data_IF_700292616066
#
_entry.id   IF_700292616066
#
_cell.length_a   1.000
_cell.length_b   1.000
_cell.length_c   1.000
_cell.angle_alpha   90.00
_cell.angle_beta   90.00
_cell.angle_gamma   90.00
#
_symmetry.space_group_name_H-M   'P 1'
#
loop_
_entity.id
_entity.type
_entity.pdbx_description
1 polymer ?
#
# COMPACT_ATOMS: atom_id res chain seq x y z
N UNK A 1 -83.39 24.10 -20.26
CA UNK A 1 -82.36 23.81 -19.33
C UNK A 1 -81.24 23.78 -20.31
N UNK A 2 -80.48 24.51 -20.41
CA UNK A 2 -78.84 24.57 -20.79
C UNK A 2 -77.98 24.64 -20.16
N UNK A 3 -77.60 23.48 -20.78
CA UNK A 3 -76.07 22.77 -19.65
C UNK A 3 -74.70 23.32 -20.25
N UNK A 4 -74.12 24.36 -19.30
CA UNK A 4 -73.01 25.30 -19.51
C UNK A 4 -72.06 24.67 -19.27
N UNK A 5 -71.26 24.74 -20.40
CA UNK A 5 -70.18 23.81 -20.69
C UNK A 5 -68.90 24.11 -19.99
N UNK A 6 -68.08 23.51 -19.02
CA UNK A 6 -67.07 23.32 -18.41
C UNK A 6 -66.08 24.08 -19.12
N UNK A 7 -65.28 25.14 -19.34
CA UNK A 7 -63.92 26.07 -19.33
C UNK A 7 -62.80 25.02 -19.97
N UNK A 8 -62.80 24.88 -21.22
CA UNK A 8 -61.45 24.34 -22.17
C UNK A 8 -60.16 24.54 -21.27
N UNK A 9 -59.58 25.24 -20.18
CA UNK A 9 -58.66 25.43 -19.56
C UNK A 9 -58.23 24.15 -18.49
N UNK A 10 -59.05 23.83 -17.87
CA UNK A 10 -59.15 22.33 -16.91
C UNK A 10 -58.75 21.16 -17.54
N UNK A 11 -59.05 21.25 -19.01
CA UNK A 11 -58.22 19.83 -19.75
C UNK A 11 -56.62 20.32 -19.90
N UNK A 12 -56.28 21.34 -20.42
CA UNK A 12 -54.98 21.72 -20.24
C UNK A 12 -53.92 21.24 -19.37
N UNK A 13 -54.41 21.70 -18.29
CA UNK A 13 -53.88 21.34 -16.65
C UNK A 13 -53.53 19.70 -16.64
N UNK A 14 -54.50 19.38 -17.20
CA UNK A 14 -53.99 17.87 -17.10
C UNK A 14 -53.22 16.92 -17.83
N UNK A 15 -53.04 17.63 -19.35
CA UNK A 15 -52.49 16.73 -20.39
C UNK A 15 -50.90 17.41 -19.54
N UNK A 16 -50.33 18.60 -19.11
CA UNK A 16 -49.03 19.04 -18.99
C UNK A 16 -48.64 18.31 -17.67
N UNK A 17 -49.84 18.19 -16.71
CA UNK A 17 -49.04 17.54 -15.37
C UNK A 17 -48.68 16.00 -15.62
N UNK A 18 -49.72 15.48 -16.70
CA UNK A 18 -49.53 13.70 -17.27
C UNK A 18 -47.99 14.05 -18.26
N UNK A 19 -47.50 14.73 -19.20
CA UNK A 19 -46.70 14.83 -19.61
C UNK A 19 -44.90 15.47 -18.61
N UNK A 20 -45.14 15.91 -17.94
CA UNK A 20 -43.97 16.25 -16.73
C UNK A 20 -43.96 14.76 -16.01
N UNK A 21 -45.12 14.29 -15.78
CA UNK A 21 -44.63 13.01 -14.62
C UNK A 21 -44.08 11.51 -15.97
N UNK A 22 -44.58 11.81 -16.93
CA UNK A 22 -44.08 11.10 -17.75
C UNK A 22 -42.59 10.74 -18.04
N UNK A 23 -42.00 11.93 -17.77
CA UNK A 23 -40.34 12.26 -18.04
C UNK A 23 -39.43 12.19 -17.17
N UNK A 24 -40.42 12.15 -15.95
CA UNK A 24 -39.91 11.89 -14.92
C UNK A 24 -39.31 11.04 -14.29
N UNK A 25 -39.75 9.74 -14.86
CA UNK A 25 -39.31 8.18 -14.02
C UNK A 25 -37.71 8.50 -14.67
N UNK A 26 -36.72 8.96 -13.64
CA UNK A 26 -35.19 8.52 -13.43
C UNK A 26 -33.93 9.35 -12.41
N UNK A 27 -35.36 10.39 -11.95
CA UNK A 27 -34.59 11.75 -11.18
C UNK A 27 -34.73 11.05 -9.79
N UNK A 28 -33.94 10.57 -9.44
CA UNK A 28 -33.86 10.51 -7.60
C UNK A 28 -34.08 11.57 -7.10
N UNK A 29 -35.11 11.86 -6.41
CA UNK A 29 -35.68 12.83 -5.45
C UNK A 29 -34.98 12.60 -4.22
N UNK A 30 -33.55 13.67 -4.06
CA UNK A 30 -32.79 13.68 -3.15
C UNK A 30 -33.09 15.10 -2.94
N UNK A 31 -33.94 15.22 -1.57
CA UNK A 31 -35.16 16.17 -0.83
C UNK A 31 -33.71 17.12 -0.16
N UNK A 32 -32.79 18.04 -0.76
CA UNK A 32 -31.73 18.78 0.07
C UNK A 32 -31.53 20.12 -0.97
N UNK A 33 -31.69 21.01 -0.48
CA UNK A 33 -31.44 22.44 -1.07
C UNK A 33 -29.90 22.49 -1.80
N UNK A 34 -29.19 21.51 -2.18
CA UNK A 34 -27.69 21.55 -2.34
C UNK A 34 -27.17 20.99 -3.67
N UNK A 35 -28.51 20.21 -4.48
CA UNK A 35 -27.92 19.16 -5.40
C UNK A 35 -28.25 19.72 -6.55
N UNK A 36 -27.51 18.87 -7.13
CA UNK A 36 -27.17 18.94 -8.48
C UNK A 36 -27.52 18.58 -9.52
N UNK A 37 -27.21 18.59 -10.42
CA UNK A 37 -27.50 17.48 -11.54
C UNK A 37 -26.43 16.38 -11.49
N UNK A 38 -27.37 15.38 -11.81
CA UNK A 38 -26.83 14.36 -12.04
C UNK A 38 -26.41 14.40 -13.53
N UNK A 39 -25.08 14.28 -13.57
CA UNK A 39 -24.47 14.12 -15.25
C UNK A 39 -24.24 12.52 -15.59
N UNK A 40 -25.00 12.14 -15.37
CA UNK A 40 -25.09 10.67 -15.61
C UNK A 40 -25.21 10.31 -17.21
N UNK A 41 -23.82 9.82 -17.94
CA UNK A 41 -23.75 9.74 -19.36
C UNK A 41 -24.31 8.38 -19.79
N UNK A 42 -25.19 7.32 -18.68
CA UNK A 42 -25.99 6.27 -19.14
C UNK A 42 -26.85 5.36 -17.91
N UNK A 43 -27.19 4.92 -18.65
CA UNK A 43 -28.69 4.26 -17.57
C UNK A 43 -28.10 3.48 -16.51
N UNK A 44 -26.72 2.80 -16.60
CA UNK A 44 -26.10 2.16 -15.06
C UNK A 44 -25.42 3.07 -14.45
N UNK A 45 -25.36 4.60 -14.60
CA UNK A 45 -24.60 5.56 -13.99
C UNK A 45 -25.13 6.21 -12.76
N UNK A 46 -24.34 5.89 -11.65
CA UNK A 46 -24.53 6.66 -10.37
C UNK A 46 -23.97 8.38 -10.64
N UNK A 47 -24.82 9.34 -10.35
CA UNK A 47 -24.36 10.35 -10.38
C UNK A 47 -24.46 11.49 -9.49
N UNK A 48 -24.23 11.60 -8.08
CA UNK A 48 -24.79 12.41 -7.38
C UNK A 48 -24.04 13.50 -6.33
N UNK A 49 -23.98 14.91 -6.49
CA UNK A 49 -23.11 15.93 -5.81
C UNK A 49 -22.59 16.83 -6.79
N UNK A 50 -22.86 17.70 -5.94
CA UNK A 50 -22.10 19.21 -7.16
C UNK A 50 -21.18 19.32 -8.50
N UNK A 51 -21.21 19.14 -9.20
CA UNK A 51 -20.37 18.94 -10.71
C UNK A 51 -19.75 17.43 -10.62
N UNK A 52 -20.31 16.81 -9.98
CA UNK A 52 -20.00 14.73 -10.03
C UNK A 52 -20.44 14.97 -11.71
N UNK A 53 -19.42 13.78 -11.59
CA UNK A 53 -18.98 14.04 -13.03
C UNK A 53 -19.11 12.14 -13.76
N UNK A 54 -19.80 11.31 -14.55
CA UNK A 54 -19.49 10.01 -14.76
C UNK A 54 -19.24 10.44 -16.16
N UNK A 55 -18.24 9.63 -16.82
CA UNK A 55 -18.22 9.69 -18.33
C UNK A 55 -17.91 7.87 -18.97
N UNK A 56 -18.03 7.31 -18.24
CA UNK A 56 -18.15 5.69 -18.92
C UNK A 56 -19.23 5.41 -19.16
N UNK A 57 -19.62 4.53 -20.07
CA UNK A 57 -20.60 4.02 -20.34
C UNK A 57 -21.46 2.86 -19.65
N UNK A 58 -20.92 2.35 -18.67
CA UNK A 58 -21.01 1.33 -17.94
C UNK A 58 -20.66 1.64 -16.37
N UNK A 59 -21.77 1.20 -15.60
CA UNK A 59 -21.50 0.87 -14.32
C UNK A 59 -20.58 1.79 -13.55
N UNK A 60 -20.79 2.92 -13.59
CA UNK A 60 -20.24 3.98 -12.95
C UNK A 60 -20.78 4.87 -12.36
N UNK A 61 -19.81 4.92 -10.96
CA UNK A 61 -20.44 5.64 -9.72
C UNK A 61 -19.68 7.42 -9.11
N UNK A 62 -20.47 8.13 -9.46
CA UNK A 62 -19.71 9.25 -8.93
C UNK A 62 -20.20 10.02 -7.89
N UNK A 63 -20.24 10.26 -6.57
CA UNK A 63 -20.93 10.48 -5.45
C UNK A 63 -20.01 11.58 -4.80
N UNK A 64 -20.16 12.76 -4.38
CA UNK A 64 -19.45 13.68 -3.71
C UNK A 64 -19.45 14.98 -4.54
N UNK A 65 -19.23 16.28 -3.92
CA UNK A 65 -18.69 17.51 -4.71
C UNK A 65 -17.54 17.42 -5.64
N UNK A 66 -17.69 17.81 -6.94
CA UNK A 66 -16.47 17.44 -7.74
C UNK A 66 -15.83 16.23 -8.26
N UNK A 67 -16.86 14.79 -7.99
CA UNK A 67 -16.58 13.69 -7.63
C UNK A 67 -16.13 12.77 -9.39
N UNK A 68 -15.43 12.28 -9.39
CA UNK A 68 -15.17 12.08 -11.18
C UNK A 68 -14.81 10.21 -11.41
N UNK A 69 -16.04 9.79 -12.01
CA UNK A 69 -15.51 8.57 -12.50
C UNK A 69 -15.36 8.60 -13.92
N UNK A 70 -14.50 7.86 -14.23
CA UNK A 70 -13.78 8.72 -16.07
C UNK A 70 -14.19 7.63 -16.97
N UNK A 71 -13.95 6.37 -16.23
CA UNK A 71 -14.33 5.27 -17.32
C UNK A 71 -15.41 3.69 -16.47
N UNK A 72 -15.61 3.03 -17.29
CA UNK A 72 -16.33 2.36 -17.30
C UNK A 72 -16.16 1.32 -15.75
N UNK A 73 -17.09 0.97 -14.93
CA UNK A 73 -16.68 0.24 -13.98
C UNK A 73 -16.30 0.85 -12.55
N UNK A 74 -16.14 2.13 -12.88
CA UNK A 74 -15.17 3.22 -12.02
C UNK A 74 -15.86 3.54 -10.86
N UNK A 75 -15.35 3.91 -9.75
CA UNK A 75 -16.63 4.39 -8.37
C UNK A 75 -15.42 5.11 -8.06
N UNK A 76 -16.22 6.51 -7.93
CA UNK A 76 -15.62 7.90 -6.95
C UNK A 76 -16.32 8.24 -5.75
N UNK A 77 -16.15 8.04 -4.84
CA UNK A 77 -16.55 8.67 -3.61
C UNK A 77 -16.28 9.50 -2.85
N UNK A 78 -16.56 10.70 -2.32
CA UNK A 78 -15.84 11.32 -1.95
C UNK A 78 -15.98 12.97 -2.50
N UNK A 79 -15.79 13.74 -1.80
CA UNK A 79 -15.60 15.23 -2.32
C UNK A 79 -13.95 15.54 -3.21
N UNK A 80 -14.36 15.69 -4.42
CA UNK A 80 -13.11 15.75 -5.53
C UNK A 80 -12.06 14.27 -5.84
N UNK A 81 -12.84 13.16 -5.77
CA UNK A 81 -12.37 11.55 -5.88
C UNK A 81 -12.56 11.78 -7.09
N UNK A 82 -11.10 11.12 -7.47
CA UNK A 82 -11.04 10.67 -9.09
C UNK A 82 -11.15 9.50 -9.48
N UNK A 83 -12.16 8.70 -9.71
CA UNK A 83 -11.51 7.34 -10.68
C UNK A 83 -11.19 6.75 -12.03
N UNK A 84 -9.80 7.87 -12.29
CA UNK A 84 -10.14 7.85 -14.30
C UNK A 84 -9.64 6.46 -14.71
N UNK A 85 -9.58 5.80 -13.89
CA UNK A 85 -8.74 4.68 -14.62
C UNK A 85 -10.07 3.48 -14.90
N UNK A 86 -10.04 2.98 -15.84
CA UNK A 86 -11.07 1.18 -16.04
C UNK A 86 -11.39 0.76 -14.73
N UNK A 87 -12.35 0.15 -14.40
CA UNK A 87 -12.19 -0.66 -13.28
C UNK A 87 -11.76 0.04 -11.97
N UNK A 88 -11.42 1.07 -11.92
CA UNK A 88 -10.39 1.90 -10.78
C UNK A 88 -11.59 1.88 -9.75
N UNK A 89 -11.06 2.29 -8.13
CA UNK A 89 -11.82 3.12 -6.93
C UNK A 89 -11.47 4.15 -6.44
N UNK A 90 -11.98 4.99 -6.27
CA UNK A 90 -11.04 6.04 -5.48
C UNK A 90 -12.43 6.78 -4.01
N UNK A 91 -12.19 6.44 -3.21
CA UNK A 91 -12.87 6.84 -2.19
C UNK A 91 -12.01 7.53 -1.07
N UNK A 92 -12.58 8.81 -0.58
CA UNK A 92 -11.82 9.93 -0.30
C UNK A 92 -11.65 10.64 -0.33
N UNK A 93 -12.14 12.02 0.36
CA UNK A 93 -11.74 13.47 0.02
C UNK A 93 -10.24 13.92 -1.04
N UNK A 94 -10.54 14.23 -2.62
CA UNK A 94 -9.34 14.11 -3.43
C UNK A 94 -8.07 12.99 -3.39
N UNK A 95 -9.31 11.58 -3.11
CA UNK A 95 -8.45 10.74 -3.09
C UNK A 95 -7.92 10.31 -4.90
N UNK A 96 -7.56 9.30 -5.24
CA UNK A 96 -7.23 9.52 -6.95
C UNK A 96 -6.47 8.02 -7.37
N UNK A 97 -7.36 7.38 -8.22
CA UNK A 97 -6.94 6.16 -8.50
C UNK A 97 -7.41 6.22 -10.41
N UNK A 98 -6.13 6.53 -10.55
CA UNK A 98 -5.76 6.68 -11.91
C UNK A 98 -5.11 5.77 -13.17
N UNK A 99 -5.29 4.78 -12.83
CA UNK A 99 -4.96 3.76 -13.89
C UNK A 99 -5.94 2.67 -13.88
N UNK A 100 -6.23 1.77 -14.64
CA UNK A 100 -6.74 0.21 -14.16
C UNK A 100 -6.58 -0.23 -13.54
N UNK A 101 -7.50 -0.65 -12.89
CA UNK A 101 -7.63 -1.78 -11.68
C UNK A 101 -7.55 -0.98 -10.61
N UNK A 102 -6.91 0.23 -10.51
CA UNK A 102 -6.36 1.38 -9.43
C UNK A 102 -7.03 1.44 -8.22
N UNK A 103 -6.74 1.37 -7.18
CA UNK A 103 -7.61 1.54 -5.78
C UNK A 103 -6.87 2.42 -4.80
N UNK A 104 -8.14 3.40 -5.22
CA UNK A 104 -7.20 4.49 -3.56
C UNK A 104 -8.37 4.75 -2.68
N UNK A 105 -7.97 4.71 -1.28
CA UNK A 105 -8.82 4.69 -0.15
C UNK A 105 -8.01 5.31 1.01
N UNK A 106 -9.12 6.18 1.24
CA UNK A 106 -8.30 7.58 2.05
C UNK A 106 -8.11 8.76 1.63
N UNK A 107 -8.20 9.93 2.87
CA UNK A 107 -8.21 11.36 2.56
C UNK A 107 -6.74 11.44 1.30
N UNK A 108 -6.73 12.12 0.31
CA UNK A 108 -5.29 12.58 -0.51
C UNK A 108 -4.51 11.16 -0.67
N UNK A 109 -5.46 9.44 -0.55
CA UNK A 109 -4.50 8.49 -1.24
C UNK A 109 -4.65 8.58 -2.77
N UNK A 110 -2.76 7.97 -3.60
CA UNK A 110 -3.18 7.92 -4.74
C UNK A 110 -2.89 6.62 -5.21
N UNK A 111 -3.41 6.13 -6.28
CA UNK A 111 -2.92 4.61 -6.54
C UNK A 111 -2.66 5.19 -8.02
N UNK A 112 -1.96 5.57 -8.70
CA UNK A 112 -1.52 5.55 -9.64
C UNK A 112 -1.02 4.75 -11.08
N UNK A 113 -0.51 3.54 -10.65
CA UNK A 113 -0.08 2.47 -11.19
C UNK A 113 -0.97 1.32 -11.78
N UNK A 114 -1.48 0.74 -12.30
CA UNK A 114 -2.06 -0.09 -12.90
C UNK A 114 -2.17 -1.73 -11.60
N UNK A 115 -3.59 -1.55 -11.13
CA UNK A 115 -3.48 -2.89 -10.64
C UNK A 115 -3.06 -2.89 -9.26
N UNK A 116 -3.13 -0.88 -9.01
CA UNK A 116 -1.92 -0.76 -7.53
C UNK A 116 -2.74 -0.72 -6.51
N UNK A 117 -2.88 -0.13 -5.23
CA UNK A 117 -3.60 -0.37 -3.99
C UNK A 117 -3.15 1.17 -3.20
N UNK A 118 -3.96 1.98 -2.70
CA UNK A 118 -3.22 2.87 -1.90
C UNK A 118 -4.59 3.27 -1.04
N UNK A 119 -4.29 2.74 0.38
CA UNK A 119 -5.10 2.23 1.54
C UNK A 119 -4.47 3.62 2.60
N UNK A 120 -4.98 4.65 2.90
CA UNK A 120 -4.48 5.55 3.61
C UNK A 120 -4.39 6.99 3.89
N UNK A 121 -4.50 7.66 4.84
CA UNK A 121 -4.06 8.79 4.21
C UNK A 121 -3.16 9.30 3.69
N UNK A 122 -3.19 10.04 2.35
CA UNK A 122 -1.66 10.18 1.60
C UNK A 122 -0.88 9.21 1.60
N UNK A 123 -1.36 7.86 1.51
CA UNK A 123 -0.83 6.45 0.65
C UNK A 123 -0.59 6.84 -0.49
N UNK A 124 0.80 6.53 -1.52
CA UNK A 124 0.78 6.68 -2.52
C UNK A 124 1.35 5.14 -3.31
N UNK A 125 1.04 4.59 -4.06
CA UNK A 125 1.26 3.59 -5.20
C UNK A 125 1.35 4.13 -6.19
N UNK A 126 2.59 4.08 -6.57
CA UNK A 126 3.12 5.01 -7.80
C UNK A 126 3.73 4.38 -8.70
N UNK A 127 4.31 3.23 -8.28
CA UNK A 127 4.61 2.17 -9.40
C UNK A 127 3.75 1.92 -10.64
N UNK A 128 4.23 1.66 -11.67
CA UNK A 128 3.85 1.44 -12.93
C UNK A 128 2.36 0.10 -12.55
N UNK A 129 3.21 -1.20 -11.65
CA UNK A 129 2.35 -2.07 -11.96
C UNK A 129 2.29 -2.85 -10.40
N UNK A 130 1.28 -3.01 -9.84
CA UNK A 130 1.15 -3.93 -9.16
C UNK A 130 1.87 -3.30 -7.91
N UNK A 131 1.35 -2.32 -7.36
CA UNK A 131 1.88 -1.73 -6.48
C UNK A 131 1.18 -1.64 -4.93
N UNK A 132 1.04 -1.99 -3.50
CA UNK A 132 0.53 -1.63 -2.39
C UNK A 132 1.51 -0.59 -1.34
N UNK A 133 0.69 0.26 -1.06
CA UNK A 133 0.76 1.17 -0.43
C UNK A 133 -0.54 1.65 0.76
N UNK A 134 0.17 0.72 2.04
CA UNK A 134 -0.76 0.63 3.21
C UNK A 134 -0.51 1.11 4.51
N UNK A 135 -1.10 2.48 4.53
CA UNK A 135 -0.85 3.26 5.89
C UNK A 135 -1.05 4.86 5.67
N UNK A 136 -0.65 5.37 6.64
CA UNK A 136 -0.52 7.25 6.75
C UNK A 136 0.35 7.33 5.92
N UNK A 137 0.70 8.02 5.02
CA UNK A 137 2.06 8.40 4.44
C UNK A 137 2.74 7.49 3.68
N UNK A 138 2.05 6.01 3.75
CA UNK A 138 2.61 4.48 3.12
C UNK A 138 3.43 5.19 1.62
N UNK A 139 4.62 4.80 1.30
CA UNK A 139 5.12 4.85 -0.36
C UNK A 139 5.46 3.59 -0.90
N UNK A 140 4.37 3.09 -1.53
CA UNK A 140 4.98 2.38 -3.27
C UNK A 140 5.76 2.96 -3.84
N UNK A 141 7.09 2.97 -4.22
CA UNK A 141 7.27 3.81 -5.53
C UNK A 141 7.55 3.74 -6.35
N UNK A 142 7.99 2.01 -6.61
CA UNK A 142 8.44 1.38 -8.23
C UNK A 142 7.54 -0.18 -7.98
N UNK A 143 7.25 -0.61 -9.70
CA UNK A 143 6.91 -1.87 -9.72
C UNK A 143 6.83 -2.94 -8.50
N UNK A 144 6.40 -3.93 -8.48
CA UNK A 144 5.76 -4.39 -7.38
C UNK A 144 6.10 -4.36 -5.59
N UNK A 145 6.40 -3.14 -5.81
CA UNK A 145 6.77 -2.41 -4.40
C UNK A 145 5.76 -2.72 -3.52
N UNK A 146 5.75 -2.99 -2.33
CA UNK A 146 4.95 -3.36 -1.16
C UNK A 146 5.20 -2.57 -0.05
N UNK A 147 4.34 -1.44 0.43
CA UNK A 147 5.07 -0.45 1.87
C UNK A 147 3.24 -0.91 2.69
N UNK A 148 3.41 -0.86 4.38
CA UNK A 148 2.81 -1.75 4.69
C UNK A 148 3.59 -0.74 6.04
N UNK A 149 2.46 0.15 6.88
CA UNK A 149 2.49 0.64 8.51
C UNK A 149 2.51 2.30 7.95
N UNK A 150 2.38 3.31 8.51
CA UNK A 150 2.90 4.41 9.02
C UNK A 150 4.01 5.25 8.35
N UNK A 151 4.24 5.91 7.23
CA UNK A 151 5.82 6.47 6.83
C UNK A 151 6.48 5.44 6.21
N UNK A 152 5.62 4.18 5.68
CA UNK A 152 6.48 2.97 5.29
C UNK A 152 7.41 3.38 4.47
N UNK A 153 8.48 3.01 3.54
CA UNK A 153 8.85 3.51 2.19
C UNK A 153 9.40 1.82 1.48
N UNK A 154 8.99 1.57 0.14
CA UNK A 154 9.34 0.82 -0.71
C UNK A 154 9.59 1.27 -1.65
N UNK A 155 11.25 2.23 -2.02
CA UNK A 155 11.42 2.92 -3.26
C UNK A 155 12.41 2.17 -4.18
N UNK A 156 12.62 0.70 -4.27
CA UNK A 156 13.30 -0.15 -4.76
C UNK A 156 12.16 -0.17 -5.38
N UNK A 157 12.92 -1.12 -6.58
CA UNK A 157 11.92 -1.92 -7.55
C UNK A 157 11.83 -3.46 -6.88
N UNK A 158 10.67 -3.95 -6.62
CA UNK A 158 10.10 -5.27 -6.26
C UNK A 158 10.45 -5.02 -4.65
N UNK A 159 10.72 -3.87 -4.00
CA UNK A 159 10.85 -4.27 -2.54
C UNK A 159 9.77 -4.34 -1.42
N UNK A 160 10.04 -4.82 -0.63
CA UNK A 160 8.99 -4.95 0.30
C UNK A 160 9.63 -3.97 1.68
N UNK A 161 8.51 -3.16 2.14
CA UNK A 161 8.67 -2.23 3.47
C UNK A 161 7.46 -2.55 4.23
N UNK A 162 7.49 -3.04 5.72
CA UNK A 162 6.42 -3.49 6.66
C UNK A 162 7.02 -2.89 7.97
N UNK A 163 6.20 -1.92 8.51
CA UNK A 163 6.34 -1.38 9.77
C UNK A 163 6.70 0.11 9.67
N UNK A 164 6.57 0.85 10.97
CA UNK A 164 5.95 1.99 10.87
C UNK A 164 7.48 2.98 10.08
N UNK A 165 7.82 3.80 9.55
CA UNK A 165 9.22 4.13 9.04
C UNK A 165 9.65 3.66 8.71
N UNK A 166 9.50 2.27 8.22
CA UNK A 166 10.91 1.03 7.30
C UNK A 166 10.94 2.00 6.42
N UNK A 167 12.05 1.21 5.66
CA UNK A 167 12.44 1.83 4.44
C UNK A 167 13.25 0.26 3.48
N UNK A 168 12.67 0.39 2.45
CA UNK A 168 13.15 -0.52 1.57
C UNK A 168 13.60 0.12 0.16
N UNK A 169 14.71 0.90 -0.10
CA UNK A 169 14.94 1.51 -0.78
C UNK A 169 16.02 1.31 -2.27
N UNK A 170 16.57 -0.01 -2.17
CA UNK A 170 17.42 -0.87 -2.91
C UNK A 170 16.46 -1.43 -3.70
N UNK A 171 16.61 -1.70 -5.27
CA UNK A 171 15.75 -3.60 -5.86
C UNK A 171 16.18 -4.37 -5.16
N UNK A 172 14.52 -4.63 -4.60
CA UNK A 172 14.59 -6.16 -3.99
C UNK A 172 14.74 -5.99 -2.47
N UNK A 173 15.17 -5.09 -2.00
CA UNK A 173 15.50 -4.78 -0.77
C UNK A 173 14.32 -5.31 -0.07
N UNK A 174 14.33 -5.91 1.28
CA UNK A 174 13.21 -6.89 2.22
C UNK A 174 13.46 -5.70 3.49
N UNK A 175 12.80 -4.94 4.48
CA UNK A 175 12.69 -4.16 5.16
C UNK A 175 11.39 -4.44 6.30
N UNK A 176 11.40 -5.39 7.59
CA UNK A 176 10.47 -5.77 8.46
C UNK A 176 11.00 -5.41 9.71
N UNK A 177 10.06 -4.38 10.02
CA UNK A 177 10.32 -4.10 11.28
C UNK A 177 10.03 -2.40 11.88
N UNK A 178 10.02 -1.79 12.67
CA UNK A 178 9.97 -0.40 13.20
C UNK A 178 11.52 0.29 13.06
N UNK A 179 11.49 1.42 12.09
CA UNK A 179 13.00 2.01 11.72
C UNK A 179 13.58 1.10 11.02
N UNK A 180 13.27 -0.44 10.65
CA UNK A 180 14.12 -0.91 9.74
C UNK A 180 14.67 -1.01 8.13
N UNK A 181 15.61 -0.47 8.11
CA UNK A 181 16.27 0.10 6.72
C UNK A 181 17.35 -0.97 6.09
N UNK A 182 16.74 -1.91 4.86
CA UNK A 182 17.66 -2.33 3.90
C UNK A 182 17.96 -1.56 2.64
N UNK A 183 18.16 -0.89 2.72
CA UNK A 183 19.25 0.26 1.29
C UNK A 183 20.33 -0.14 0.48
N UNK A 184 20.51 -1.66 1.06
CA UNK A 184 21.90 -2.83 -0.08
C UNK A 184 20.64 -3.27 -1.47
N UNK A 185 21.18 -3.43 -2.46
CA UNK A 185 20.70 -4.31 -3.46
C UNK A 185 20.37 -5.67 -2.56
N UNK A 186 18.94 -6.06 -2.79
CA UNK A 186 18.87 -7.80 -2.58
C UNK A 186 18.80 -8.07 -0.93
N UNK A 187 18.89 -6.93 0.03
CA UNK A 187 19.38 -6.90 1.40
C UNK A 187 18.07 -7.13 1.93
N UNK A 188 18.19 -7.90 3.51
CA UNK A 188 17.38 -8.24 4.14
C UNK A 188 17.24 -7.87 5.58
N UNK A 189 16.61 -6.84 5.64
CA UNK A 189 16.73 -6.26 7.78
C UNK A 189 15.46 -6.73 8.09
N UNK A 190 15.30 -7.42 9.11
CA UNK A 190 14.02 -7.94 9.73
C UNK A 190 14.71 -7.43 11.52
N UNK A 191 13.47 -6.79 12.24
CA UNK A 191 13.94 -6.03 13.85
C UNK A 191 13.66 -4.79 13.98
N UNK A 192 13.76 -4.29 14.89
CA UNK A 192 13.53 -2.83 15.14
C UNK A 192 14.96 -2.34 14.42
N UNK A 193 14.54 -0.83 13.99
CA UNK A 193 16.39 -0.85 13.75
C UNK A 193 17.12 -1.46 13.26
N UNK A 194 16.90 -2.42 12.39
CA UNK A 194 17.85 -3.33 11.64
C UNK A 194 18.42 -2.76 10.45
N UNK A 195 19.69 -3.09 10.39
CA UNK A 195 20.02 -1.95 9.06
C UNK A 195 21.04 -3.04 8.17
N UNK A 196 20.72 -3.10 7.07
CA UNK A 196 20.96 -3.95 5.93
C UNK A 196 21.52 -3.51 4.81
N UNK A 197 22.91 -2.75 4.58
CA UNK A 197 23.45 -1.43 3.72
C UNK A 197 24.27 -2.24 2.65
N UNK A 198 24.96 -3.24 2.53
CA UNK A 198 25.48 -4.04 2.11
C UNK A 198 24.55 -4.38 1.00
N UNK A 199 25.27 -4.18 -0.62
CA UNK A 199 24.61 -5.83 -1.26
C UNK A 199 24.14 -6.90 -0.66
N UNK A 200 22.99 -7.85 -0.56
CA UNK A 200 23.03 -9.16 -0.57
C UNK A 200 23.01 -9.31 0.70
N UNK A 201 23.04 -8.28 1.86
CA UNK A 201 23.37 -8.91 2.83
C UNK A 201 22.06 -8.67 3.98
N UNK A 202 22.24 -9.79 5.01
CA UNK A 202 20.89 -9.83 5.99
C UNK A 202 21.41 -9.71 7.11
N UNK A 203 20.64 -8.58 8.04
CA UNK A 203 20.62 -7.96 9.50
C UNK A 203 19.15 -8.44 9.99
N UNK A 204 19.39 -9.28 11.15
CA UNK A 204 18.24 -9.98 11.71
C UNK A 204 18.47 -9.58 13.16
N UNK A 205 17.78 -9.19 13.32
CA UNK A 205 17.47 -8.37 15.34
C UNK A 205 17.41 -6.92 15.50
N UNK A 206 17.30 -6.65 16.66
CA UNK A 206 17.10 -5.28 17.06
C UNK A 206 18.74 -4.77 17.06
N UNK A 207 18.41 -3.47 16.46
CA UNK A 207 19.74 -2.77 15.83
C UNK A 207 20.88 -3.36 15.19
N UNK A 208 20.59 -4.88 15.03
CA UNK A 208 21.64 -5.08 13.81
C UNK A 208 21.80 -4.67 12.93
N UNK A 209 23.47 -4.44 12.39
CA UNK A 209 23.52 -4.23 10.98
C UNK A 209 24.83 -4.81 10.46
N UNK A 210 24.40 -5.11 9.31
CA UNK A 210 25.21 -5.95 8.23
C UNK A 210 25.47 -4.82 7.02
N UNK A 211 26.63 -4.59 7.28
CA UNK A 211 26.97 -3.25 6.08
C UNK A 211 28.06 -3.71 5.13
N UNK A 212 28.67 -4.80 5.41
CA UNK A 212 29.10 -5.25 4.07
C UNK A 212 28.92 -5.94 3.52
N UNK A 213 29.26 -6.14 1.96
CA UNK A 213 28.39 -6.67 1.15
C UNK A 213 28.64 -8.56 0.97
N UNK A 214 27.21 -8.97 0.58
CA UNK A 214 27.27 -10.09 1.51
C UNK A 214 27.45 -10.78 2.73
N UNK A 215 27.45 -9.67 3.98
CA UNK A 215 27.72 -9.84 4.97
C UNK A 215 26.37 -10.06 5.54
N UNK A 216 26.24 -11.08 6.68
CA UNK A 216 24.93 -11.96 7.73
C UNK A 216 25.60 -11.18 9.03
N UNK A 217 24.41 -10.38 10.08
CA UNK A 217 24.29 -10.33 11.24
C UNK A 217 23.32 -10.36 11.78
N UNK A 218 23.38 -11.44 12.62
CA UNK A 218 21.88 -12.41 13.06
C UNK A 218 22.10 -12.29 15.22
N UNK A 219 21.42 -11.44 15.38
CA UNK A 219 21.05 -11.22 16.90
C UNK A 219 21.24 -9.81 17.39
N UNK A 220 20.26 -8.93 18.34
CA UNK A 220 20.53 -7.55 19.15
C UNK A 220 22.46 -7.21 19.02
N UNK A 221 22.06 -5.83 18.09
CA UNK A 221 23.40 -5.12 18.27
C UNK A 221 23.73 -6.14 17.29
N UNK A 222 23.76 -7.26 16.81
CA UNK A 222 24.83 -7.71 16.08
C UNK A 222 25.70 -6.79 14.78
N UNK A 223 26.96 -6.82 14.09
CA UNK A 223 27.51 -6.02 13.54
C UNK A 223 28.61 -6.63 12.68
N UNK A 224 28.06 -6.65 11.34
CA UNK A 224 29.02 -6.90 10.17
C UNK A 224 29.01 -6.22 9.51
N UNK A 225 30.50 -5.66 9.42
CA UNK A 225 30.81 -4.26 9.06
C UNK A 225 31.99 -4.92 6.97
N UNK A 226 32.34 -5.35 7.35
CA UNK A 226 33.33 -6.31 6.54
C UNK A 226 32.51 -7.25 5.43
N UNK A 227 32.71 -7.05 4.26
CA UNK A 227 32.58 -7.76 3.12
C UNK A 227 32.49 -9.64 3.00
N UNK A 228 31.65 -10.41 3.09
CA UNK A 228 31.12 -11.75 3.74
C UNK A 228 31.73 -12.03 4.95
N UNK A 229 31.56 -11.42 5.77
CA UNK A 229 31.42 -11.38 7.28
C UNK A 229 29.85 -11.95 7.73
N UNK A 230 30.56 -13.02 9.04
CA UNK A 230 29.21 -13.58 9.35
C UNK A 230 29.82 -13.29 11.00
N UNK A 231 28.41 -12.50 11.63
CA UNK A 231 28.26 -12.37 12.98
C UNK A 231 27.22 -12.88 13.68
N UNK A 232 27.22 -13.60 14.84
CA UNK A 232 26.59 -14.01 15.62
C UNK A 232 26.21 -13.65 16.76
N UNK A 233 25.16 -12.79 17.01
CA UNK A 233 24.90 -11.90 18.33
C UNK A 233 26.08 -11.08 18.59
N UNK A 234 25.96 -9.86 19.74
CA UNK A 234 27.53 -9.07 19.96
C UNK A 234 27.93 -9.81 20.97
N UNK A 235 29.70 -9.29 21.21
CA UNK A 235 30.34 -10.00 21.95
C UNK A 235 30.24 -9.88 23.52
N UNK A 236 29.03 -9.22 23.89
CA UNK A 236 28.74 -9.54 25.56
C UNK A 236 27.22 -10.73 25.17
N UNK A 237 26.78 -11.06 24.42
CA UNK A 237 26.01 -12.22 24.34
C UNK A 237 27.05 -13.55 24.14
N UNK A 238 27.79 -13.16 23.08
CA UNK A 238 28.21 -14.34 23.20
C UNK A 238 29.21 -14.76 24.46
N UNK A 239 30.01 -14.13 25.31
CA UNK A 239 30.35 -14.21 26.53
C UNK A 239 29.54 -14.63 27.37
N UNK A 240 28.38 -13.75 27.78
CA UNK A 240 26.99 -14.47 28.48
C UNK A 240 26.78 -15.91 28.23
N UNK A 241 26.55 -16.14 26.94
CA UNK A 241 26.70 -17.84 26.33
C UNK A 241 27.60 -18.83 26.48
N UNK A 242 28.64 -18.02 26.63
CA UNK A 242 29.90 -19.08 27.39
C UNK A 242 29.77 -19.57 28.64
N UNK A 243 29.80 -18.62 29.48
CA UNK A 243 29.68 -18.86 30.94
C UNK A 243 28.53 -19.25 31.33
N UNK A 244 27.31 -19.59 30.51
CA UNK A 244 26.35 -20.16 30.73
C UNK A 244 26.88 -21.69 30.66
N UNK A 245 27.42 -21.98 29.48
CA UNK A 245 27.84 -23.10 29.17
C UNK A 245 28.16 -24.66 29.88
N UNK A 246 27.40 -25.97 30.24
CA UNK A 246 28.22 -26.76 30.94
C UNK A 246 28.32 -28.19 30.36
N UNK A 247 28.57 -28.98 30.76
CA UNK A 247 28.78 -29.84 29.79
C UNK A 247 30.06 -30.27 29.02
N UNK A 248 29.92 -31.08 28.31
CA UNK A 248 31.02 -31.54 27.67
C UNK A 248 30.80 -30.00 26.53
N UNK A 249 32.00 -29.41 26.20
CA UNK A 249 31.98 -28.24 25.03
C UNK A 249 32.76 -28.95 23.71
N UNK A 250 32.14 -28.30 22.44
CA UNK A 250 32.31 -28.44 21.37
C UNK A 250 32.80 -27.49 20.52
N UNK A 251 34.01 -27.28 19.71
CA UNK A 251 34.68 -26.51 18.93
C UNK A 251 32.88 -26.37 17.27
N UNK A 252 32.99 -25.27 16.97
CA UNK A 252 32.01 -25.15 15.48
C UNK A 252 33.32 -25.46 14.69
N UNK A 253 32.99 -26.54 13.72
CA UNK A 253 33.92 -26.45 12.75
C UNK A 253 32.53 -26.40 11.40
N UNK A 254 33.59 -25.57 10.41
CA UNK A 254 32.93 -25.42 9.11
C UNK A 254 33.75 -25.94 7.76
N UNK A 255 33.28 -26.94 6.69
CA UNK A 255 33.74 -27.48 5.82
C UNK A 255 33.76 -26.38 4.43
N UNK A 256 34.71 -26.89 3.78
CA UNK A 256 34.11 -26.35 2.52
C UNK A 256 33.10 -25.65 1.43
N UNK A 257 32.29 -26.76 2.01
CA UNK A 257 30.73 -26.45 1.34
C UNK A 257 29.98 -25.11 2.35
N UNK A 258 31.02 -24.87 3.70
CA UNK A 258 29.92 -23.80 4.50
C UNK A 258 28.87 -24.05 5.64
N UNK A 259 28.91 -25.78 5.86
CA UNK A 259 28.20 -26.84 6.28
C UNK A 259 29.13 -26.95 7.73
N UNK A 260 27.98 -25.95 8.69
CA UNK A 260 28.08 -26.23 9.90
C UNK A 260 29.00 -27.64 10.48
N UNK A 261 29.68 -28.18 11.35
CA UNK A 261 29.61 -28.94 12.40
C UNK A 261 30.03 -28.61 13.59
N UNK A 262 30.53 -30.13 14.51
CA UNK A 262 31.05 -29.74 15.79
C UNK A 262 32.15 -31.05 15.83
N UNK A 263 33.44 -30.26 16.25
CA UNK A 263 34.36 -31.29 16.96
C UNK A 263 34.81 -31.18 18.49
N UNK A 264 34.97 -32.18 19.07
CA UNK A 264 35.45 -32.86 20.24
C UNK A 264 36.79 -31.63 20.12
N UNK A 265 36.83 -31.26 21.67
CA UNK A 265 38.51 -30.42 21.74
C UNK A 265 39.15 -31.87 22.73
N UNK A 266 39.83 -32.29 22.14
CA UNK A 266 40.15 -33.02 23.22
C UNK A 266 41.78 -32.09 23.78
N UNK A 267 41.08 -31.95 24.80
CA UNK A 267 42.20 -30.81 26.08
C UNK A 267 43.51 -32.19 26.75
N UNK A 268 44.13 -32.71 25.45
CA UNK A 268 45.48 -33.27 26.20
C UNK A 268 46.73 -32.94 25.36
N UNK A 269 46.93 -31.42 25.68
CA UNK A 269 48.70 -31.04 25.23
C UNK A 269 48.87 -30.19 26.42
N UNK A 270 48.59 -30.97 27.45
CA UNK A 270 49.04 -30.11 28.41
C UNK A 270 51.11 -29.89 28.55
N UNK A 271 51.41 -28.71 28.58
CA UNK A 271 52.82 -28.63 28.13
C UNK A 271 53.78 -29.60 28.92
N UNK A 272 55.09 -30.03 28.31
CA UNK A 272 55.80 -30.28 29.56
C UNK A 272 56.56 -29.69 29.55
#
# INVERSE_FOLDING_TARGET
MKMDFLPKSVLKISALTFAIAATASCTAMATGTDHQTANATSSTAITLGNAATTSGTNDTVAIGSQANAGLNSATAVGGQANAAGLGSTSIGWQSKATAERAQAFGHLANASGVRSTAVGEAAMAGGNNDTVAVGNKANAGLNSATAVGGEANAAGLGSTSIGWQSKATAERAQAFGHLANASGMRSTAVGEAAMAKGATSVAVGNKSMAGGMNSIAIGNEAKASKDNQVVLGNAGQVQSSTAAQSGTVRIVTIDDNGTLGTMMVDYYQKAK
#
